data_IF_344176310927
#
_entry.id   IF_344176310927
#
_cell.length_a   1.000
_cell.length_b   1.000
_cell.length_c   1.000
_cell.angle_alpha   90.00
_cell.angle_beta   90.00
_cell.angle_gamma   90.00
#
_symmetry.space_group_name_H-M   'P 1'
#
loop_
_entity.id
_entity.type
_entity.pdbx_description
1 polymer ?
#
# COMPACT_ATOMS: atom_id res chain seq x y z
N UNK A 1 -7.12 10.80 1.12
CA UNK A 1 -9.11 10.56 1.19
C UNK A 1 -9.51 10.94 2.43
N UNK A 2 -10.51 11.35 2.30
CA UNK A 2 -11.70 12.28 3.61
C UNK A 2 -12.87 11.70 3.04
N UNK A 3 -13.31 10.90 4.17
CA UNK A 3 -14.30 10.14 3.77
C UNK A 3 -15.45 9.77 5.24
N UNK A 4 -16.71 9.40 4.88
CA UNK A 4 -17.35 8.90 5.47
C UNK A 4 -18.13 7.84 5.07
N UNK A 5 -19.66 7.16 6.27
CA UNK A 5 -20.01 6.67 5.80
C UNK A 5 -21.18 6.66 4.32
N UNK A 6 -21.38 7.91 3.97
CA UNK A 6 -21.65 8.91 3.08
C UNK A 6 -21.09 9.26 1.39
N UNK A 7 -20.17 10.01 2.34
CA UNK A 7 -19.34 10.14 1.19
C UNK A 7 -18.06 10.08 1.13
N UNK A 8 -17.68 10.01 -0.03
CA UNK A 8 -15.80 10.11 0.23
C UNK A 8 -15.15 11.77 -0.67
N UNK A 9 -14.06 12.46 -0.07
CA UNK A 9 -13.34 13.10 -1.17
C UNK A 9 -12.08 12.94 -1.12
N UNK A 10 -11.18 13.07 -2.91
CA UNK A 10 -10.23 12.54 -2.95
C UNK A 10 -9.71 13.99 -2.87
N UNK A 11 -8.28 14.09 -2.33
CA UNK A 11 -7.52 15.42 -2.40
C UNK A 11 -6.40 15.52 -3.35
N UNK A 12 -5.69 16.14 -4.14
CA UNK A 12 -4.75 16.41 -3.80
C UNK A 12 -4.34 17.82 -3.54
N UNK A 13 -3.15 17.64 -3.14
CA UNK A 13 -2.16 18.51 -2.47
C UNK A 13 -1.25 19.32 -3.80
N UNK A 14 -1.41 20.39 -4.43
CA UNK A 14 -0.46 20.90 -5.43
C UNK A 14 0.94 21.48 -4.73
N UNK A 15 1.93 22.24 -5.66
CA UNK A 15 2.50 23.39 -5.03
C UNK A 15 1.99 24.86 -4.85
N UNK A 16 2.65 25.78 -4.35
CA UNK A 16 2.15 26.77 -4.22
C UNK A 16 1.03 27.38 -2.91
N UNK A 17 0.60 26.14 -2.26
CA UNK A 17 -0.52 26.02 -0.95
C UNK A 17 -1.88 25.78 -2.09
N UNK A 18 -1.64 25.02 -3.38
CA UNK A 18 -3.11 24.69 -3.92
C UNK A 18 -3.50 23.25 -3.37
N UNK A 19 -5.11 23.48 -3.79
CA UNK A 19 -5.30 21.41 -3.70
C UNK A 19 -6.52 21.90 -4.45
N UNK A 20 -7.08 20.23 -4.59
CA UNK A 20 -8.52 20.03 -4.95
C UNK A 20 -9.12 18.90 -4.49
N UNK A 21 -9.88 18.88 -4.47
CA UNK A 21 -10.48 17.67 -3.42
C UNK A 21 -11.94 17.68 -4.56
N UNK A 22 -11.90 16.32 -4.85
CA UNK A 22 -13.33 15.63 -5.31
C UNK A 22 -13.97 14.70 -4.65
N UNK A 23 -15.05 15.04 -4.80
CA UNK A 23 -16.17 14.38 -4.46
C UNK A 23 -16.66 13.11 -5.32
N UNK A 24 -16.29 11.68 -4.69
CA UNK A 24 -15.97 10.61 -5.60
C UNK A 24 -17.02 9.64 -5.80
N UNK A 25 -17.75 9.22 -6.47
CA UNK A 25 -18.74 8.46 -6.78
C UNK A 25 -19.00 7.27 -6.68
N UNK A 26 -20.04 6.45 -5.82
CA UNK A 26 -19.78 5.38 -5.12
C UNK A 26 -19.47 4.56 -6.19
N UNK A 27 -19.55 4.43 -7.62
CA UNK A 27 -19.30 3.54 -8.25
C UNK A 27 -18.12 3.79 -9.35
N UNK A 28 -17.22 4.62 -8.64
CA UNK A 28 -15.89 4.89 -9.10
C UNK A 28 -14.61 4.30 -8.65
N UNK A 29 -13.89 4.12 -9.77
CA UNK A 29 -12.40 3.24 -9.36
C UNK A 29 -11.57 4.12 -10.25
N UNK A 30 -10.42 4.68 -9.11
CA UNK A 30 -9.31 4.81 -9.87
C UNK A 30 -8.16 4.45 -8.91
N UNK A 31 -6.77 5.15 -9.61
CA UNK A 31 -6.09 4.28 -9.25
C UNK A 31 -4.39 5.82 -8.92
N UNK A 32 -4.05 5.92 -7.74
CA UNK A 32 -2.61 7.22 -7.91
C UNK A 32 -1.48 6.69 -7.39
N UNK A 33 -0.39 6.19 -8.02
CA UNK A 33 0.65 6.32 -7.79
C UNK A 33 1.34 7.50 -7.41
N UNK A 34 2.72 8.00 -7.23
CA UNK A 34 3.15 9.07 -6.99
C UNK A 34 2.73 10.08 -8.47
N UNK A 35 1.70 10.46 -8.80
CA UNK A 35 1.67 11.57 -10.13
C UNK A 35 0.24 11.58 -9.84
N UNK A 36 -0.45 12.80 -10.42
CA UNK A 36 -1.49 12.97 -10.36
C UNK A 36 -2.39 12.24 -11.00
N UNK A 37 -3.90 12.34 -10.43
CA UNK A 37 -4.70 11.34 -11.33
C UNK A 37 -5.95 12.20 -11.54
N UNK A 38 -5.93 13.88 -11.20
CA UNK A 38 -7.13 14.59 -11.66
C UNK A 38 -6.85 15.06 -13.15
N UNK A 39 -7.98 14.83 -14.18
CA UNK A 39 -7.47 15.46 -15.59
C UNK A 39 -8.08 17.28 -15.29
N UNK A 40 -9.13 17.00 -16.36
CA UNK A 40 -9.93 18.42 -16.62
C UNK A 40 -11.43 18.18 -15.74
N UNK A 41 -10.96 19.11 -14.79
CA UNK A 41 -11.85 19.74 -13.50
C UNK A 41 -12.88 21.39 -14.28
N UNK A 42 -13.51 21.30 -13.97
CA UNK A 42 -14.47 22.68 -13.76
C UNK A 42 -14.44 22.44 -12.26
N UNK A 43 -14.47 24.14 -11.76
CA UNK A 43 -13.89 24.41 -10.48
C UNK A 43 -15.56 24.84 -10.13
N UNK A 44 -16.58 25.28 -11.36
CA UNK A 44 -17.47 25.92 -10.80
C UNK A 44 -18.57 24.58 -10.52
N UNK A 45 -18.25 23.30 -10.67
CA UNK A 45 -18.94 22.58 -10.35
C UNK A 45 -18.70 22.05 -8.45
N UNK A 46 -19.17 23.04 -7.86
CA UNK A 46 -19.29 23.44 -6.35
C UNK A 46 -19.97 22.12 -5.59
N UNK A 47 -20.75 21.01 -5.90
CA UNK A 47 -21.30 20.20 -5.33
C UNK A 47 -20.65 18.91 -5.57
N UNK A 48 -19.35 18.54 -6.21
CA UNK A 48 -18.45 18.34 -6.89
C UNK A 48 -16.97 18.54 -6.20
N UNK A 49 -16.80 19.77 -6.26
CA UNK A 49 -14.99 20.14 -6.04
C UNK A 49 -14.66 21.41 -5.28
N UNK A 50 -14.06 21.01 -4.35
CA UNK A 50 -13.84 21.88 -3.54
C UNK A 50 -12.27 22.10 -3.94
N UNK A 51 -11.54 23.38 -4.42
CA UNK A 51 -10.26 23.75 -4.73
C UNK A 51 -9.95 25.43 -4.04
N UNK A 52 -8.54 25.42 -4.04
CA UNK A 52 -8.33 26.72 -3.73
C UNK A 52 -8.32 27.19 -4.70
N UNK A 53 -8.47 28.83 -4.24
CA UNK A 53 -8.99 29.76 -5.43
C UNK A 53 -7.95 30.45 -5.61
N UNK A 54 -6.77 30.11 -5.63
CA UNK A 54 -5.33 30.58 -6.47
C UNK A 54 -4.84 28.93 -7.35
N UNK A 55 -5.89 28.38 -7.83
CA UNK A 55 -5.29 27.04 -8.22
C UNK A 55 -4.43 27.33 -9.54
N UNK A 56 -5.75 27.88 -10.47
CA UNK A 56 -5.76 28.25 -11.50
C UNK A 56 -4.03 29.52 -11.66
N UNK A 57 -4.50 30.79 -10.84
CA UNK A 57 -2.99 31.66 -11.38
C UNK A 57 -1.69 30.78 -10.90
N UNK A 58 -1.70 30.16 -9.95
CA UNK A 58 -0.28 29.87 -9.98
C UNK A 58 0.18 28.69 -11.01
N UNK A 59 -0.72 27.67 -11.49
CA UNK A 59 -0.21 27.20 -12.84
C UNK A 59 0.24 28.31 -13.85
N UNK A 60 -0.40 29.05 -13.85
CA UNK A 60 -0.51 30.39 -15.01
C UNK A 60 0.82 31.38 -14.31
N UNK A 61 0.88 31.33 -13.38
CA UNK A 61 2.74 32.30 -13.02
C UNK A 61 3.89 31.31 -13.41
N UNK A 62 3.62 29.83 -13.26
CA UNK A 62 4.60 28.69 -13.34
C UNK A 62 4.73 29.02 -14.45
N UNK A 63 3.76 29.25 -15.87
CA UNK A 63 3.57 28.91 -17.11
C UNK A 63 3.45 27.31 -17.57
N UNK A 64 3.09 26.68 -16.38
CA UNK A 64 2.36 25.21 -16.96
C UNK A 64 0.64 25.02 -17.09
N UNK A 65 0.06 26.65 -17.25
CA UNK A 65 -1.49 26.30 -16.75
C UNK A 65 -1.70 25.56 -18.47
N UNK A 66 -2.42 24.55 -17.78
CA UNK A 66 -3.38 23.75 -19.51
C UNK A 66 -5.30 23.57 -19.02
N UNK A 67 -5.89 24.43 -19.57
CA UNK A 67 -7.11 24.90 -19.63
C UNK A 67 -7.85 26.07 -20.24
N UNK A 68 -9.00 26.25 -19.31
CA UNK A 68 -9.84 27.76 -19.84
C UNK A 68 -10.25 28.52 -18.46
N UNK A 69 -9.38 29.59 -18.57
CA UNK A 69 -9.23 30.01 -17.43
C UNK A 69 -10.71 31.16 -17.52
N UNK A 70 -11.07 31.28 -18.50
CA UNK A 70 -12.10 32.03 -18.53
C UNK A 70 -13.44 31.26 -18.50
N UNK A 71 -13.40 29.99 -18.80
CA UNK A 71 -14.49 29.08 -17.99
C UNK A 71 -14.66 28.82 -16.76
N UNK A 72 -13.46 28.58 -15.85
CA UNK A 72 -12.89 28.14 -14.90
C UNK A 72 -12.52 26.74 -14.58
N UNK A 73 -11.74 26.20 -15.71
CA UNK A 73 -12.19 25.01 -16.39
C UNK A 73 -10.39 24.71 -16.40
N UNK A 74 -9.50 23.81 -15.21
CA UNK A 74 -7.89 23.14 -15.63
C UNK A 74 -7.95 21.86 -15.79
N UNK A 75 -6.67 21.61 -16.88
CA UNK A 75 -6.49 20.27 -16.57
C UNK A 75 -5.39 20.06 -15.73
N UNK A 76 -5.86 19.53 -14.66
CA UNK A 76 -5.11 19.22 -13.31
C UNK A 76 -3.51 18.53 -13.53
N UNK A 77 -3.83 17.00 -14.26
CA UNK A 77 -2.30 16.16 -14.73
C UNK A 77 -1.59 16.92 -15.73
N UNK A 78 -2.56 17.73 -16.88
CA UNK A 78 -1.00 18.61 -17.85
C UNK A 78 -0.75 19.85 -16.93
N UNK A 79 -1.24 20.42 -16.35
CA UNK A 79 -0.74 21.14 -15.30
C UNK A 79 -0.05 21.26 -14.37
N UNK A 80 0.02 20.47 -13.64
CA UNK A 80 0.84 20.42 -12.42
C UNK A 80 1.52 18.63 -12.34
N UNK A 81 1.70 18.30 -12.91
CA UNK A 81 2.24 16.47 -12.89
C UNK A 81 2.83 16.59 -14.43
N UNK A 82 4.23 15.74 -14.44
CA UNK A 82 4.46 15.40 -16.23
C UNK A 82 5.60 14.32 -15.43
N UNK A 83 5.44 14.12 -14.05
CA UNK A 83 6.56 12.33 -14.02
C UNK A 83 5.39 11.35 -14.41
N UNK A 84 6.56 10.48 -15.02
CA UNK A 84 6.32 9.02 -15.32
C UNK A 84 6.20 8.62 -14.39
N UNK A 85 5.35 7.47 -13.82
CA UNK A 85 5.22 6.50 -12.66
C UNK A 85 4.82 4.61 -13.47
N UNK A 86 6.08 3.96 -12.78
CA UNK A 86 6.29 2.03 -13.43
C UNK A 86 4.88 1.63 -12.85
N UNK A 87 4.20 2.32 -11.94
CA UNK A 87 2.89 1.70 -10.77
C UNK A 87 1.99 1.86 -11.62
N UNK A 88 1.76 2.52 -12.70
CA UNK A 88 0.74 2.85 -13.34
C UNK A 88 0.26 1.91 -14.39
N UNK A 89 0.95 1.58 -15.36
CA UNK A 89 0.94 0.64 -16.10
C UNK A 89 0.25 -0.63 -15.81
N UNK A 90 1.14 -1.38 -14.27
CA UNK A 90 0.27 -2.62 -13.73
C UNK A 90 -0.48 -2.11 -12.89
N UNK A 91 -0.89 -1.29 -12.39
CA UNK A 91 -2.17 -0.59 -11.59
C UNK A 91 -3.59 -0.96 -12.85
N UNK A 92 -2.78 -0.37 -14.22
CA UNK A 92 -4.21 -0.38 -14.55
C UNK A 92 -4.38 -1.86 -15.30
N UNK A 93 -3.24 -2.64 -15.71
CA UNK A 93 -3.35 -3.98 -15.93
C UNK A 93 -3.89 -5.12 -14.99
N UNK A 94 -4.01 -4.60 -13.69
CA UNK A 94 -4.51 -5.26 -12.97
C UNK A 94 -6.01 -4.97 -12.30
N UNK A 95 -6.26 -3.63 -12.64
CA UNK A 95 -7.79 -3.55 -12.25
C UNK A 95 -9.00 -3.42 -13.76
N UNK A 96 -7.99 -3.73 -15.06
CA UNK A 96 -8.60 -3.96 -16.47
C UNK A 96 -8.44 -5.22 -16.38
N UNK A 97 -8.44 -6.16 -15.63
CA UNK A 97 -7.87 -7.72 -16.23
C UNK A 97 -6.91 -7.98 -18.00
N UNK A 98 -5.97 -7.25 -17.85
CA UNK A 98 -5.10 -7.07 -18.86
C UNK A 98 -3.89 -7.52 -19.06
N UNK A 99 -2.88 -7.49 -19.53
CA UNK A 99 -1.31 -7.39 -19.72
C UNK A 99 -1.08 -6.66 -20.71
N UNK A 100 -1.78 -5.27 -21.26
CA UNK A 100 -1.30 -4.88 -22.35
C UNK A 100 -0.43 -2.95 -22.23
N UNK A 101 -0.95 -3.21 -21.08
CA UNK A 101 -0.44 -1.59 -20.75
C UNK A 101 0.87 -1.52 -20.53
N UNK A 102 2.19 -1.15 -20.90
CA UNK A 102 3.44 -0.95 -20.56
C UNK A 102 3.81 0.35 -20.39
N UNK A 103 4.81 1.12 -20.06
CA UNK A 103 5.37 2.53 -19.18
C UNK A 103 5.46 3.32 -20.78
N UNK A 104 5.40 2.72 -21.81
CA UNK A 104 5.40 3.18 -23.51
C UNK A 104 4.03 4.07 -23.41
N UNK A 105 3.05 3.03 -23.64
CA UNK A 105 1.69 3.14 -23.88
C UNK A 105 0.46 3.19 -23.52
N UNK A 106 0.73 3.83 -21.95
CA UNK A 106 -0.39 4.60 -21.15
C UNK A 106 -0.62 5.54 -21.43
N UNK A 107 -2.10 6.27 -21.37
CA UNK A 107 -1.71 8.05 -21.72
C UNK A 107 -2.42 8.23 -20.41
N UNK A 108 -2.55 9.99 -20.35
CA UNK A 108 -3.63 9.97 -19.12
C UNK A 108 -5.55 9.83 -19.56
N UNK A 109 -5.83 9.66 -20.58
CA UNK A 109 -7.22 8.93 -21.05
C UNK A 109 -6.88 7.81 -20.20
N UNK A 110 -6.30 6.77 -19.66
CA UNK A 110 -6.39 5.71 -19.08
C UNK A 110 -7.17 5.73 -17.88
N UNK A 111 -6.38 6.73 -17.05
CA UNK A 111 -6.32 6.59 -15.71
C UNK A 111 -6.84 7.79 -15.12
N UNK A 112 -6.88 9.41 -15.68
CA UNK A 112 -7.71 10.17 -15.09
C UNK A 112 -8.81 10.11 -15.01
N UNK A 113 -9.52 10.92 -13.71
CA UNK A 113 -10.75 11.59 -13.28
C UNK A 113 -10.94 12.82 -14.05
N UNK A 114 -12.05 12.98 -14.61
CA UNK A 114 -12.65 14.49 -15.16
C UNK A 114 -14.30 14.59 -14.77
N UNK A 115 -14.52 15.81 -14.49
CA UNK A 115 -16.02 16.04 -14.90
C UNK A 115 -16.26 16.83 -16.64
N UNK A 116 -15.25 17.10 -17.09
CA UNK A 116 -15.35 17.35 -18.40
C UNK A 116 -14.80 16.37 -19.00
N UNK A 117 -15.66 15.95 -20.38
CA UNK A 117 -15.30 14.82 -21.26
C UNK A 117 -14.76 15.62 -22.54
N UNK A 118 -14.35 14.70 -23.22
CA UNK A 118 -13.19 14.87 -24.45
C UNK A 118 -13.71 16.08 -25.60
N UNK A 119 -15.17 16.10 -25.70
CA UNK A 119 -15.91 17.15 -26.32
C UNK A 119 -16.09 18.43 -25.38
N UNK A 120 -15.05 18.71 -24.15
CA UNK A 120 -14.98 20.05 -23.34
C UNK A 120 -16.58 19.86 -22.94
N UNK A 121 -17.80 19.24 -22.39
CA UNK A 121 -19.05 19.51 -21.88
C UNK A 121 -18.62 19.09 -21.17
N UNK A 122 -19.38 19.39 -20.01
CA UNK A 122 -19.36 19.40 -18.25
C UNK A 122 -20.28 18.03 -17.99
N UNK A 123 -19.32 16.76 -17.48
CA UNK A 123 -20.59 15.74 -17.25
C UNK A 123 -20.30 15.32 -15.66
N UNK A 124 -20.87 14.45 -15.28
CA UNK A 124 -20.84 13.75 -13.55
C UNK A 124 -19.57 13.19 -13.97
N UNK A 125 -18.82 13.30 -12.89
CA UNK A 125 -17.24 12.76 -12.17
C UNK A 125 -16.72 11.46 -12.81
N UNK A 126 -15.81 10.85 -13.83
CA UNK A 126 -15.17 10.06 -14.45
C UNK A 126 -14.79 9.35 -13.85
N UNK A 127 -14.05 7.99 -14.16
CA UNK A 127 -12.72 7.66 -14.48
C UNK A 127 -12.48 6.47 -15.89
N UNK A 128 -11.64 6.68 -16.59
CA UNK A 128 -11.42 5.74 -17.58
C UNK A 128 -10.96 4.16 -17.00
N UNK A 129 -10.59 4.16 -16.13
CA UNK A 129 -10.77 3.02 -15.30
C UNK A 129 -11.73 1.93 -15.46
N UNK A 130 -11.69 0.96 -16.19
CA UNK A 130 -13.13 -0.12 -16.29
C UNK A 130 -12.43 -1.32 -15.41
N UNK A 131 -13.62 -2.08 -14.62
CA UNK A 131 -13.86 -2.90 -14.18
C UNK A 131 -14.29 -3.70 -15.13
N UNK A 132 -13.23 -4.94 -14.84
CA UNK A 132 -13.38 -6.54 -15.60
C UNK A 132 -14.61 -6.76 -14.63
N UNK A 133 -14.39 -6.97 -13.30
CA UNK A 133 -14.85 -7.36 -12.26
C UNK A 133 -15.48 -6.93 -10.89
N UNK A 134 -16.28 -7.12 -10.01
CA UNK A 134 -16.10 -6.82 -8.69
C UNK A 134 -15.20 -6.90 -7.81
N UNK A 135 -14.71 -5.92 -6.98
CA UNK A 135 -13.43 -6.20 -6.75
C UNK A 135 -13.86 -6.64 -4.91
N UNK A 136 -13.39 -7.90 -4.49
CA UNK A 136 -12.97 -8.10 -2.78
C UNK A 136 -12.51 -7.55 -2.03
N UNK A 137 -12.58 -7.57 -0.75
CA UNK A 137 -10.70 -7.06 -0.14
C UNK A 137 -9.96 -7.82 -0.56
N UNK A 138 -10.09 -9.19 -0.65
CA UNK A 138 -8.67 -9.96 -0.82
C UNK A 138 -8.38 -9.95 -2.84
N UNK A 139 -8.98 -8.80 -3.61
CA UNK A 139 -8.63 -8.96 -4.77
C UNK A 139 -7.61 -7.45 -4.30
N UNK A 140 -7.88 -6.66 -3.42
CA UNK A 140 -7.63 -5.10 -3.28
C UNK A 140 -6.89 -5.75 -2.33
N UNK A 141 -6.65 -6.89 -1.50
CA UNK A 141 -5.36 -7.27 -0.76
C UNK A 141 -3.93 -7.25 -1.92
N UNK A 142 -4.60 -8.37 -2.62
CA UNK A 142 -3.38 -9.08 -3.66
C UNK A 142 -3.01 -7.72 -5.14
N UNK A 143 -4.02 -6.73 -4.89
CA UNK A 143 -3.26 -5.59 -5.87
C UNK A 143 -2.47 -4.94 -4.87
N UNK A 144 -2.27 -4.74 -3.63
CA UNK A 144 -0.84 -4.13 -3.08
C UNK A 144 -0.03 -5.26 -3.11
N UNK A 145 -0.29 -6.55 -3.03
CA UNK A 145 0.97 -7.53 -3.41
C UNK A 145 1.66 -7.54 -4.86
N UNK A 146 0.95 -6.99 -5.91
CA UNK A 146 1.59 -6.86 -6.99
C UNK A 146 2.64 -6.42 -7.20
N UNK A 147 4.10 -7.04 -7.95
CA UNK A 147 4.92 -6.02 -8.15
C UNK A 147 4.46 -5.32 -10.04
N UNK A 148 4.85 -3.50 -9.74
CA UNK A 148 5.66 -2.44 -8.93
C UNK A 148 4.49 -2.33 -8.14
N UNK A 149 3.30 -2.23 -8.15
CA UNK A 149 2.41 -1.61 -7.04
C UNK A 149 2.76 -1.80 -5.46
N UNK A 150 2.86 -2.96 -4.99
CA UNK A 150 4.10 -3.19 -3.71
C UNK A 150 5.12 -3.54 -4.33
N UNK A 151 5.70 -3.03 -3.06
CA UNK A 151 7.39 -3.01 -2.94
C UNK A 151 7.93 -3.79 -2.10
N UNK A 152 8.87 -4.02 -2.23
CA UNK A 152 9.99 -4.53 -0.73
C UNK A 152 10.83 -3.39 -0.07
N UNK A 153 10.11 -2.12 -0.08
CA UNK A 153 10.70 -1.14 0.71
C UNK A 153 9.57 -0.22 0.88
N UNK A 154 8.70 -0.94 0.63
CA UNK A 154 7.16 0.08 1.85
C UNK A 154 7.36 -0.12 3.09
N UNK A 155 7.15 0.86 3.38
CA UNK A 155 7.34 1.21 5.15
C UNK A 155 5.95 0.37 5.40
N UNK A 156 4.62 0.78 5.03
CA UNK A 156 3.67 0.18 5.38
C UNK A 156 2.36 0.33 4.41
N UNK A 157 1.58 -0.22 3.93
CA UNK A 157 0.48 -0.18 3.52
C UNK A 157 -1.06 -0.12 4.19
N UNK A 158 -1.89 0.62 3.64
CA UNK A 158 -3.57 0.31 4.52
C UNK A 158 -4.70 0.17 3.55
N UNK A 159 -5.21 -0.70 3.87
CA UNK A 159 -6.55 -0.58 2.85
C UNK A 159 -7.77 -0.48 3.82
N UNK A 160 -8.44 0.61 3.93
CA UNK A 160 -9.94 0.71 4.68
C UNK A 160 -10.76 0.62 3.78
N UNK A 161 -11.75 -0.66 4.52
CA UNK A 161 -12.50 -1.12 3.99
C UNK A 161 -14.01 -0.27 4.91
N UNK A 162 -15.03 0.25 4.02
CA UNK A 162 -16.34 1.44 4.60
C UNK A 162 -17.19 0.42 4.12
N UNK A 163 -18.25 0.08 5.59
CA UNK A 163 -19.41 -0.59 5.51
C UNK A 163 -20.20 0.58 5.94
N UNK A 164 -21.53 0.76 4.83
CA UNK A 164 -22.57 1.12 5.02
C UNK A 164 -23.70 0.68 5.96
N UNK A 165 -22.84 -0.45 7.49
CA UNK A 165 -23.96 -0.80 8.14
C UNK A 165 -24.14 0.12 8.98
N UNK A 166 -24.81 -0.25 9.92
CA UNK A 166 -25.50 0.69 10.88
C UNK A 166 -24.64 0.98 12.45
N UNK A 167 -23.66 0.03 12.49
CA UNK A 167 -23.02 -0.06 13.64
C UNK A 167 -21.94 0.46 13.29
N UNK A 168 -21.48 2.26 13.81
CA UNK A 168 -20.68 2.94 13.51
C UNK A 168 -19.14 2.38 14.40
N UNK A 169 -19.04 1.30 14.96
CA UNK A 169 -17.65 0.33 15.69
C UNK A 169 -17.26 -0.25 14.91
N UNK A 170 -17.93 -0.99 13.75
CA UNK A 170 -17.61 -1.54 12.65
C UNK A 170 -17.83 -1.06 11.31
N UNK A 171 -18.23 -0.09 10.96
CA UNK A 171 -18.38 0.75 10.23
C UNK A 171 -16.66 0.87 9.00
N UNK A 172 -15.60 0.74 9.43
CA UNK A 172 -14.23 0.89 8.93
C UNK A 172 -13.51 -0.55 9.66
N UNK A 173 -13.11 -1.52 8.41
CA UNK A 173 -11.96 -2.57 8.86
C UNK A 173 -10.75 -1.51 7.74
N UNK A 174 -9.84 -1.65 8.60
CA UNK A 174 -8.30 -1.05 8.33
C UNK A 174 -7.51 -2.48 8.42
N UNK A 175 -6.81 -2.55 6.95
CA UNK A 175 -5.86 -3.87 6.75
C UNK A 175 -4.82 -3.13 7.11
N UNK A 176 -3.85 -3.71 7.30
CA UNK A 176 -2.53 -2.82 7.98
C UNK A 176 -1.59 -4.33 7.39
N UNK A 177 -0.27 -3.86 6.65
CA UNK A 177 1.13 -4.23 6.57
C UNK A 177 1.88 -3.65 6.82
N UNK A 178 3.31 -3.88 7.55
CA UNK A 178 4.34 -2.99 7.93
C UNK A 178 5.35 -3.65 7.10
N UNK A 179 6.20 -3.06 6.67
CA UNK A 179 7.18 -3.23 5.61
C UNK A 179 6.45 -4.15 4.37
N UNK A 180 7.95 -4.17 3.57
CA UNK A 180 7.14 -5.02 2.36
C UNK A 180 5.94 -6.19 2.05
N UNK A 181 5.27 -5.24 0.94
CA UNK A 181 3.89 -6.08 0.88
C UNK A 181 3.93 -7.16 0.12
N UNK A 182 5.25 -7.27 -0.63
CA UNK A 182 4.89 -8.60 -1.62
C UNK A 182 4.95 -10.23 -0.73
N UNK A 183 5.76 -9.69 0.20
CA UNK A 183 6.18 -10.87 1.30
C UNK A 183 5.76 -10.62 3.00
N UNK A 184 4.13 -10.12 2.67
CA UNK A 184 3.18 -10.28 3.62
C UNK A 184 2.29 -10.76 3.96
N UNK A 185 1.41 -10.59 5.08
CA UNK A 185 0.04 -10.91 5.36
C UNK A 185 -0.46 -9.42 6.18
N UNK A 186 -1.86 -8.60 5.42
CA UNK A 186 -2.50 -8.14 5.83
C UNK A 186 -3.45 -8.27 7.02
N UNK A 187 -3.25 -7.70 8.17
CA UNK A 187 -3.96 -7.99 9.91
C UNK A 187 -5.10 -7.16 9.70
N UNK A 188 -6.19 -7.12 10.16
CA UNK A 188 -7.41 -6.15 9.75
C UNK A 188 -7.89 -5.86 11.57
N UNK A 189 -8.32 -4.46 11.41
CA UNK A 189 -8.49 -3.97 12.99
C UNK A 189 -10.04 -3.30 12.55
N UNK A 190 -10.49 -3.07 14.07
CA UNK A 190 -11.55 -2.32 13.99
C UNK A 190 -10.79 -0.75 14.61
N UNK A 191 -10.80 0.22 13.92
CA UNK A 191 -10.11 1.46 14.67
C UNK A 191 -10.87 2.12 15.78
N UNK A 192 -12.21 1.47 15.99
CA UNK A 192 -13.74 1.96 16.73
C UNK A 192 -13.38 1.43 17.94
N UNK A 193 -12.69 0.05 17.58
CA UNK A 193 -12.73 -1.54 18.70
C UNK A 193 -11.60 -1.38 19.02
N UNK A 194 -10.70 -1.61 18.52
CA UNK A 194 -9.04 -1.80 19.19
C UNK A 194 -8.62 -0.68 20.05
N UNK A 195 -8.17 -1.17 21.32
CA UNK A 195 -8.04 -0.48 22.68
C UNK A 195 -6.45 -0.41 22.80
N UNK A 196 -5.37 -1.12 22.17
CA UNK A 196 -4.45 -1.96 22.53
C UNK A 196 -3.40 -2.26 21.57
N UNK A 197 -2.17 -2.28 20.78
CA UNK A 197 -1.36 -3.01 20.27
C UNK A 197 -1.25 -4.39 20.64
N UNK A 198 -0.60 -5.57 19.55
CA UNK A 198 0.11 -6.35 20.06
C UNK A 198 1.67 -5.85 20.50
N UNK A 199 1.85 -6.52 21.60
CA UNK A 199 2.93 -6.37 22.41
C UNK A 199 4.69 -6.15 21.34
N UNK A 200 4.74 -7.03 20.23
CA UNK A 200 5.64 -6.93 18.93
C UNK A 200 5.78 -5.58 18.44
N UNK A 201 4.75 -5.06 18.84
CA UNK A 201 4.62 -3.55 17.89
C UNK A 201 4.92 -2.17 19.22
N UNK A 202 5.43 -2.68 20.23
CA UNK A 202 5.39 -1.57 21.61
C UNK A 202 7.24 -1.79 21.67
N UNK A 203 7.53 -2.71 21.28
CA UNK A 203 9.49 -2.49 21.01
C UNK A 203 10.01 -1.50 20.17
N UNK A 204 10.81 -0.96 20.52
CA UNK A 204 11.70 -0.06 20.01
C UNK A 204 12.28 -0.98 18.44
N UNK A 205 11.92 -0.11 17.26
CA UNK A 205 12.71 -0.76 15.93
C UNK A 205 14.19 -1.39 16.71
N UNK A 206 14.52 -2.65 15.65
CA UNK A 206 16.32 -2.71 15.79
C UNK A 206 16.72 -2.15 15.10
N UNK A 207 17.87 -1.44 16.14
CA UNK A 207 18.87 -0.51 15.37
C UNK A 207 19.33 -1.19 14.06
N UNK A 208 19.72 -0.46 13.03
CA UNK A 208 20.27 -0.61 11.65
C UNK A 208 21.75 0.13 11.72
N UNK A 209 22.79 -0.67 11.47
CA UNK A 209 23.84 -0.11 11.48
C UNK A 209 24.33 -0.29 9.99
N UNK A 210 24.89 0.72 9.19
CA UNK A 210 24.96 0.97 7.71
C UNK A 210 26.71 1.29 7.65
N UNK A 211 27.01 0.45 6.67
CA UNK A 211 28.54 0.68 6.20
C UNK A 211 29.07 0.37 4.90
N UNK A 212 29.96 1.43 4.94
CA UNK A 212 30.90 1.05 3.19
C UNK A 212 31.56 0.21 3.33
N UNK A 213 32.21 -0.65 5.11
CA UNK A 213 33.15 -1.70 5.14
C UNK A 213 32.27 -3.24 5.12
N UNK A 214 32.85 -4.64 4.44
CA UNK A 214 32.27 -5.39 4.97
C UNK A 214 32.29 -6.10 6.03
N UNK A 215 31.29 -5.83 7.21
CA UNK A 215 31.29 -6.77 8.28
C UNK A 215 31.97 -7.98 8.00
N UNK A 216 33.02 -8.54 9.21
CA UNK A 216 33.98 -9.43 9.41
C UNK A 216 32.81 -10.33 10.17
N UNK A 217 32.18 -10.16 10.61
CA UNK A 217 31.46 -11.21 12.17
C UNK A 217 29.90 -10.93 11.83
N UNK A 218 28.83 -12.03 12.00
CA UNK A 218 27.70 -11.87 11.97
C UNK A 218 26.69 -12.38 10.69
N UNK A 219 25.84 -11.57 10.55
CA UNK A 219 24.69 -11.73 9.09
C UNK A 219 24.69 -10.36 8.69
N UNK A 220 25.41 -9.91 7.90
CA UNK A 220 25.29 -8.66 7.10
C UNK A 220 24.33 -8.70 5.73
N UNK A 221 24.03 -7.63 4.92
CA UNK A 221 23.30 -7.78 4.01
C UNK A 221 23.93 -6.70 2.57
N UNK A 222 23.74 -7.03 1.47
CA UNK A 222 24.73 -5.77 0.92
C UNK A 222 23.51 -4.92 -0.15
N UNK A 223 22.93 -3.65 -0.15
CA UNK A 223 22.35 -3.36 -0.98
C UNK A 223 23.00 -3.03 -2.62
N UNK A 224 22.12 -2.83 -3.06
CA UNK A 224 22.53 -2.25 -5.03
C UNK A 224 23.23 -1.49 -4.88
N UNK A 225 23.59 -0.12 -4.10
CA UNK A 225 24.39 0.34 -4.37
C UNK A 225 25.50 -0.34 -3.05
N UNK A 226 25.97 -1.38 -2.87
CA UNK A 226 27.28 -1.55 -2.61
C UNK A 226 27.58 -1.83 -0.63
N UNK A 227 26.49 -0.64 -0.24
CA UNK A 227 26.58 -0.57 1.42
C UNK A 227 26.04 -2.06 2.20
N UNK A 228 26.43 -2.18 2.92
CA UNK A 228 25.70 -3.07 3.80
C UNK A 228 25.36 -2.47 5.27
N UNK A 229 24.51 -4.03 5.85
CA UNK A 229 24.03 -3.33 6.82
C UNK A 229 23.81 -4.75 8.00
N UNK A 230 24.12 -4.22 8.89
CA UNK A 230 23.75 -4.96 10.03
C UNK A 230 22.58 -4.90 11.07
N UNK A 231 22.02 -5.86 11.99
CA UNK A 231 21.39 -5.46 12.78
C UNK A 231 21.16 -6.05 14.41
N UNK A 232 20.97 -4.56 15.43
CA UNK A 232 21.43 -5.23 16.73
C UNK A 232 20.88 -6.31 17.24
N UNK A 233 21.72 -6.77 17.90
CA UNK A 233 20.98 -8.65 18.43
C UNK A 233 19.67 -8.91 19.31
N UNK A 234 18.98 -7.80 19.50
CA UNK A 234 17.67 -8.12 19.72
C UNK A 234 16.15 -7.75 18.66
N UNK A 235 17.23 -7.69 17.74
CA UNK A 235 15.98 -6.96 16.16
C UNK A 235 15.08 -8.53 16.12
N UNK A 236 14.96 -9.38 16.81
CA UNK A 236 13.81 -10.04 16.71
C UNK A 236 12.59 -10.02 17.64
N UNK A 237 13.09 -8.87 18.58
CA UNK A 237 11.45 -8.88 19.71
C UNK A 237 10.73 -7.64 18.98
N UNK A 238 11.51 -7.16 18.01
CA UNK A 238 10.45 -6.15 17.19
C UNK A 238 9.93 -6.55 16.02
N UNK A 239 8.58 -6.72 16.05
CA UNK A 239 7.58 -6.73 14.63
C UNK A 239 8.29 -6.12 13.04
N UNK A 240 8.80 -4.59 13.09
CA UNK A 240 9.50 -3.79 11.95
C UNK A 240 10.39 -4.32 11.74
N UNK A 241 11.56 -4.72 12.79
CA UNK A 241 13.21 -5.26 12.83
C UNK A 241 12.62 -6.99 12.15
N UNK A 242 12.00 -7.53 13.04
CA UNK A 242 11.67 -9.23 12.22
C UNK A 242 11.58 -8.87 10.81
N UNK A 243 10.48 -8.11 10.53
CA UNK A 243 10.24 -7.60 8.49
C UNK A 243 11.21 -7.61 7.96
N UNK A 244 11.81 -6.42 8.22
CA UNK A 244 13.03 -5.42 7.66
C UNK A 244 14.20 -6.35 7.35
N UNK A 245 14.53 -7.04 8.56
CA UNK A 245 15.38 -8.47 8.09
C UNK A 245 14.79 -9.64 6.77
N UNK A 246 14.10 -10.23 7.03
CA UNK A 246 13.28 -10.93 6.18
C UNK A 246 13.27 -10.19 4.94
N UNK A 247 12.99 -8.30 5.14
CA UNK A 247 12.61 -8.19 3.52
C UNK A 247 14.11 -8.55 2.96
N UNK A 248 14.63 -7.86 3.50
CA UNK A 248 16.60 -7.70 2.92
C UNK A 248 17.11 -8.72 2.71
N UNK A 249 16.87 -10.21 3.57
CA UNK A 249 17.26 -10.94 3.01
C UNK A 249 16.98 -11.68 1.72
N UNK A 250 15.40 -11.83 1.80
CA UNK A 250 14.39 -11.81 0.23
C UNK A 250 15.20 -11.24 -1.07
N UNK A 251 15.56 -9.79 -0.56
CA UNK A 251 15.98 -8.72 -1.46
C UNK A 251 17.24 -8.95 -1.86
N UNK A 252 18.49 -9.24 -1.22
CA UNK A 252 19.61 -9.16 -1.23
C UNK A 252 20.50 -10.13 -0.99
N UNK A 253 19.83 -11.02 -0.15
CA UNK A 253 20.09 -12.24 0.27
C UNK A 253 21.21 -12.30 1.63
N UNK A 254 22.20 -12.94 2.25
CA UNK A 254 22.83 -12.71 3.18
C UNK A 254 24.19 -13.02 2.85
N UNK A 255 25.48 -12.34 3.71
CA UNK A 255 26.81 -12.71 3.46
C UNK A 255 27.32 -13.51 2.00
N UNK A 256 26.61 -12.39 1.25
CA UNK A 256 26.99 -12.58 -0.23
C UNK A 256 26.29 -13.71 -0.81
N UNK A 257 25.45 -14.55 -0.70
CA UNK A 257 24.74 -15.49 -1.07
C UNK A 257 22.98 -15.42 -1.36
N UNK A 258 22.80 -15.27 -2.17
CA UNK A 258 21.47 -15.29 -2.74
C UNK A 258 20.48 -15.75 -2.41
N UNK A 259 19.22 -15.39 -2.04
CA UNK A 259 18.00 -16.12 -1.81
C UNK A 259 17.74 -16.35 -3.46
N UNK A 260 17.03 -17.88 -3.93
CA UNK A 260 16.87 -18.21 -5.11
C UNK A 260 15.30 -17.84 -5.44
N UNK A 261 15.07 -17.45 -6.83
CA UNK A 261 14.15 -17.35 -7.37
C UNK A 261 12.68 -18.91 -6.53
N UNK A 262 13.17 -19.40 -6.78
CA UNK A 262 12.45 -20.85 -6.14
C UNK A 262 11.67 -20.80 -4.54
N UNK A 263 12.93 -20.67 -4.18
CA UNK A 263 12.62 -19.86 -2.24
C UNK A 263 11.75 -18.28 -2.36
N UNK A 264 12.16 -17.87 -3.21
CA UNK A 264 11.10 -16.44 -3.16
C UNK A 264 9.52 -16.58 -3.74
N UNK A 265 9.61 -17.54 -4.77
CA UNK A 265 8.24 -17.69 -5.27
C UNK A 265 7.48 -18.56 -3.68
N UNK A 266 8.06 -19.68 -3.32
CA UNK A 266 7.43 -20.64 -2.13
C UNK A 266 7.34 -19.63 -1.18
N UNK A 267 8.20 -18.73 -0.50
CA UNK A 267 8.13 -17.57 0.18
C UNK A 267 6.47 -16.77 0.08
N UNK A 268 6.03 -16.15 -1.38
CA UNK A 268 5.18 -15.58 -1.66
C UNK A 268 3.97 -16.47 -1.22
N UNK A 269 3.92 -18.22 -2.32
CA UNK A 269 2.97 -18.61 -1.81
C UNK A 269 2.28 -19.21 -0.24
N UNK A 270 4.06 -19.03 0.89
CA UNK A 270 3.41 -19.28 2.32
C UNK A 270 2.95 -18.33 2.95
N UNK A 271 3.22 -16.73 2.41
CA UNK A 271 2.61 -15.68 2.27
C UNK A 271 1.08 -15.25 2.13
N UNK A 272 1.16 -15.82 0.62
CA UNK A 272 -0.86 -16.15 0.72
C UNK A 272 -1.82 -16.86 1.65
N UNK A 273 -0.67 -17.91 1.95
CA UNK A 273 -1.85 -19.21 2.73
C UNK A 273 -2.12 -18.34 3.82
N UNK A 274 -0.80 -17.87 4.30
CA UNK A 274 -1.07 -17.27 5.67
C UNK A 274 -2.32 -15.62 5.77
N UNK A 275 -2.54 -15.79 4.25
CA UNK A 275 -3.74 -14.76 4.58
C UNK A 275 -4.91 -15.14 4.44
N UNK A 276 -5.22 -16.17 3.99
CA UNK A 276 -5.94 -16.82 3.80
C UNK A 276 -6.19 -17.05 5.42
N UNK A 277 -5.54 -17.70 6.24
CA UNK A 277 -5.74 -18.00 7.37
C UNK A 277 -6.02 -16.45 8.07
N UNK A 278 -5.78 -15.74 7.70
CA UNK A 278 -6.29 -14.26 8.99
C UNK A 278 -7.37 -14.05 8.47
N UNK A 279 -8.02 -14.06 6.67
CA UNK A 279 -9.44 -13.82 6.42
C UNK A 279 -10.01 -14.89 7.68
N UNK A 280 -9.96 -15.74 7.59
CA UNK A 280 -10.58 -16.81 8.15
C UNK A 280 -10.89 -15.95 9.98
N UNK A 281 -9.85 -16.14 10.65
CA UNK A 281 -9.55 -15.62 11.94
C UNK A 281 -10.55 -14.35 11.96
N UNK A 282 -10.19 -13.33 10.84
CA UNK A 282 -11.17 -12.14 10.74
C UNK A 282 -12.90 -12.03 10.98
N UNK A 283 -13.38 -13.40 9.90
CA UNK A 283 -14.53 -13.76 10.20
C UNK A 283 -14.56 -14.02 11.86
N UNK A 284 -14.02 -14.81 12.31
CA UNK A 284 -14.33 -15.52 13.37
C UNK A 284 -14.56 -14.39 14.18
N UNK A 285 -13.37 -12.89 14.54
CA UNK A 285 -13.68 -11.51 14.60
C UNK A 285 -14.56 -11.13 14.58
N UNK A 286 -15.27 -10.97 13.81
CA UNK A 286 -16.40 -10.41 13.23
C UNK A 286 -17.36 -11.03 14.02
N UNK A 287 -18.17 -12.34 13.54
CA UNK A 287 -18.76 -12.91 14.84
C UNK A 287 -18.62 -12.90 16.61
N UNK A 288 -17.51 -12.86 16.71
CA UNK A 288 -17.02 -12.78 18.23
C UNK A 288 -17.55 -11.19 18.81
N UNK A 289 -17.03 -10.38 17.95
CA UNK A 289 -17.79 -8.81 17.97
C UNK A 289 -19.41 -8.38 17.76
N UNK A 290 -19.79 -9.37 16.58
CA UNK A 290 -21.27 -9.47 17.12
C UNK A 290 -22.20 -9.90 17.81
N UNK A 291 -21.09 -10.99 18.43
CA UNK A 291 -22.30 -11.76 19.72
C UNK A 291 -21.84 -11.02 21.03
N UNK A 292 -20.95 -9.89 21.15
CA UNK A 292 -20.96 -9.27 22.94
C UNK A 292 -21.44 -8.30 22.37
N UNK A 293 -21.98 -7.88 23.65
CA UNK A 293 -23.41 -7.51 24.22
C UNK A 293 -23.13 -6.10 25.23
N UNK A 294 -21.81 -5.80 24.81
CA UNK A 294 -21.64 -4.45 25.54
C UNK A 294 -20.19 -4.06 24.82
N UNK A 295 -19.51 -2.70 24.73
CA UNK A 295 -18.52 -1.70 24.51
C UNK A 295 -17.18 -2.14 25.03
N UNK A 296 -17.50 -2.98 25.79
CA UNK A 296 -16.10 -3.24 26.28
C UNK A 296 -15.86 -4.85 25.96
N UNK A 297 -16.82 -5.69 25.72
CA UNK A 297 -16.38 -7.05 25.07
C UNK A 297 -16.43 -6.62 23.78
N UNK A 298 -16.88 -5.54 23.35
CA UNK A 298 -16.71 -5.57 21.64
C UNK A 298 -15.06 -5.32 21.40
N UNK A 299 -14.53 -4.20 22.06
CA UNK A 299 -12.99 -3.57 22.14
C UNK A 299 -12.52 -4.99 22.66
N UNK A 300 -12.39 -5.81 23.95
CA UNK A 300 -11.46 -6.76 24.14
C UNK A 300 -11.87 -8.15 22.83
N UNK A 301 -12.99 -8.37 22.31
CA UNK A 301 -13.32 -9.16 21.47
C UNK A 301 -12.38 -8.69 20.20
N UNK A 302 -12.34 -7.81 19.43
CA UNK A 302 -11.67 -6.99 18.62
C UNK A 302 -10.01 -6.92 18.96
N UNK A 303 -9.76 -6.44 19.46
CA UNK A 303 -8.29 -6.07 20.34
C UNK A 303 -7.72 -7.64 20.26
N UNK A 304 -7.64 -8.77 21.05
CA UNK A 304 -7.25 -9.80 21.26
C UNK A 304 -7.10 -10.71 19.79
N UNK A 305 -8.21 -10.74 18.90
CA UNK A 305 -8.05 -11.23 17.63
C UNK A 305 -7.13 -10.47 16.39
N UNK A 306 -7.09 -8.84 17.05
CA UNK A 306 -6.15 -8.71 15.89
C UNK A 306 -4.65 -8.49 16.53
N UNK A 307 -4.65 -8.55 17.86
CA UNK A 307 -3.06 -9.14 18.35
C UNK A 307 -2.96 -9.84 18.01
N UNK A 308 -3.91 -11.68 18.32
CA UNK A 308 -3.84 -12.71 17.96
C UNK A 308 -3.04 -12.78 16.62
N UNK A 309 -3.50 -12.44 15.22
CA UNK A 309 -3.15 -12.58 14.17
C UNK A 309 -2.05 -11.43 14.04
N UNK A 310 -1.69 -10.43 14.41
CA UNK A 310 -0.02 -9.76 14.35
C UNK A 310 0.67 -10.74 14.89
N UNK A 311 0.56 -11.55 15.88
CA UNK A 311 1.18 -12.24 16.49
C UNK A 311 1.95 -13.16 15.40
N UNK A 312 0.93 -14.34 14.51
CA UNK A 312 0.48 -14.65 13.91
C UNK A 312 1.58 -14.86 12.59
N UNK A 313 1.65 -13.02 12.14
CA UNK A 313 2.05 -12.47 11.05
C UNK A 313 3.67 -12.82 11.84
N UNK A 314 4.05 -12.40 12.78
CA UNK A 314 4.96 -11.99 13.27
C UNK A 314 5.77 -13.02 13.81
N UNK A 315 5.07 -14.48 13.94
CA UNK A 315 6.04 -15.73 13.81
C UNK A 315 5.89 -16.31 12.75
N UNK A 316 5.26 -16.45 11.53
CA UNK A 316 5.44 -16.69 10.12
C UNK A 316 7.02 -16.24 9.49
N UNK A 317 6.64 -14.56 10.15
CA UNK A 317 8.25 -13.94 9.58
C UNK A 317 9.56 -14.31 10.09
N UNK A 318 9.56 -14.61 11.32
CA UNK A 318 10.78 -15.13 11.88
C UNK A 318 10.85 -16.73 11.15
N UNK A 319 10.09 -17.26 11.48
CA UNK A 319 10.04 -18.74 11.10
C UNK A 319 10.34 -18.58 9.69
N UNK A 320 10.18 -17.95 8.41
CA UNK A 320 10.84 -17.80 6.96
C UNK A 320 12.06 -17.35 7.33
N UNK A 321 12.18 -16.09 8.03
CA UNK A 321 13.55 -15.76 8.13
C UNK A 321 14.53 -16.95 8.71
N UNK A 322 14.67 -17.54 9.31
CA UNK A 322 15.30 -18.54 9.65
C UNK A 322 15.56 -20.14 8.91
N UNK A 323 14.65 -20.15 8.48
CA UNK A 323 14.28 -20.85 7.13
C UNK A 323 15.15 -20.95 5.95
N UNK A 324 15.14 -19.37 5.43
CA UNK A 324 15.90 -18.90 4.25
C UNK A 324 16.97 -18.67 4.67
N UNK A 325 17.55 -18.04 6.08
CA UNK A 325 19.15 -18.14 6.51
C UNK A 325 19.63 -19.04 6.74
N UNK A 326 19.16 -20.43 7.02
CA UNK A 326 19.58 -21.46 7.34
C UNK A 326 19.85 -22.08 5.89
N UNK A 327 18.97 -22.02 5.11
CA UNK A 327 19.95 -22.79 3.33
C UNK A 327 20.37 -21.43 2.61
N UNK A 328 21.04 -19.76 3.01
CA UNK A 328 21.87 -19.15 2.30
C UNK A 328 23.43 -19.63 2.94
N UNK A 329 22.86 -19.98 4.60
CA UNK A 329 24.68 -20.01 5.12
C UNK A 329 24.94 -21.58 4.82
N UNK A 330 24.11 -22.86 4.03
CA UNK A 330 24.29 -24.10 3.91
C UNK A 330 24.96 -23.87 2.79
N UNK A 331 24.72 -22.83 1.28
CA UNK A 331 25.27 -22.61 0.49
C UNK A 331 26.81 -21.59 0.27
N UNK A 332 26.65 -21.05 1.23
CA UNK A 332 28.17 -20.52 1.70
C UNK A 332 29.51 -21.50 2.17
N UNK A 333 28.85 -22.35 2.73
CA UNK A 333 29.41 -23.56 3.30
C UNK A 333 29.98 -24.34 1.97
N UNK A 334 29.35 -24.48 1.65
CA UNK A 334 29.16 -25.50 -0.01
C UNK A 334 30.12 -24.87 -0.69
N UNK A 335 29.80 -23.67 -0.99
CA UNK A 335 30.77 -22.77 -1.97
C UNK A 335 32.20 -22.50 -1.51
N UNK A 336 32.58 -22.26 0.25
CA UNK A 336 33.79 -22.67 0.48
C UNK A 336 34.49 -23.83 0.04
N UNK A 337 34.20 -25.15 0.11
CA UNK A 337 34.64 -26.38 -0.26
C UNK A 337 34.93 -26.78 -1.42
N UNK A 338 34.70 -25.83 -2.48
CA UNK A 338 34.57 -25.89 -4.04
C UNK A 338 35.47 -24.78 -4.23
N UNK A 339 36.31 -24.06 -3.61
CA UNK A 339 37.25 -23.03 -3.49
C UNK A 339 38.53 -23.46 -2.54
#
# INVERSE_FOLDING_TARGET
FIGDQNETWFVENLTGHTYVALKLPSSLVFMQPNMSAIGKIDLDDTDNVIASSNVISVAQEAGTFVGDAAANVIDLNASYNDEFNSRMPAGLNYLNGTDTFTEDNYTEDDYVMSNVNENGEIVPLYSNIKLTKKFSVEDSLNFFKTEPIGKTNNIETHLFQVSSTGDLNTAITEWTAFDDDVYNAFVPYYPMLTTDTADVYKYSPATVTRSDEQPTEGVWYQDAKGRYYTYSEDWTKSFYGARDALSNLLTYGSNGNTVTAKEQAAAKASYAALQQEIMADYADMQAAVAAADTLEAKQAAATNASNAMSQKVYNATLKMYNKLQAKTAARAWVNSLLH
#
